data_IF_018416455003
#
_entry.id   IF_018416455003
#
_cell.length_a   1.000
_cell.length_b   1.000
_cell.length_c   1.000
_cell.angle_alpha   90.00
_cell.angle_beta   90.00
_cell.angle_gamma   90.00
#
_symmetry.space_group_name_H-M   'P 1'
#
loop_
_entity.id
_entity.type
_entity.pdbx_description
1 polymer ?
#
# COMPACT_ATOMS: atom_id res chain seq x y z
N UNK A 1 2.39 -30.73 27.09
CA UNK A 1 1.12 -30.21 26.41
C UNK A 1 1.37 -28.68 26.69
N UNK A 2 1.84 -28.25 27.43
CA UNK A 2 1.96 -26.65 27.26
C UNK A 2 3.08 -25.57 26.17
N UNK A 3 2.98 -26.10 25.13
CA UNK A 3 3.36 -25.41 23.77
C UNK A 3 3.16 -24.51 23.27
N UNK A 4 1.49 -24.67 23.24
CA UNK A 4 0.35 -24.22 22.66
C UNK A 4 0.20 -22.92 23.76
N UNK A 5 0.19 -23.59 25.25
CA UNK A 5 0.09 -22.29 26.18
C UNK A 5 1.06 -21.03 25.59
N UNK A 6 2.32 -21.84 25.90
CA UNK A 6 3.55 -20.49 25.65
C UNK A 6 2.94 -19.57 24.56
N UNK A 7 3.26 -20.67 23.41
CA UNK A 7 2.38 -19.50 22.00
C UNK A 7 1.39 -18.73 22.09
N UNK A 8 0.52 -19.43 22.73
CA UNK A 8 -0.50 -18.17 23.06
C UNK A 8 -0.20 -16.57 24.13
N UNK A 9 0.49 -17.43 24.83
CA UNK A 9 1.32 -15.87 26.08
C UNK A 9 2.15 -15.04 25.22
N UNK A 10 2.94 -15.50 24.30
CA UNK A 10 4.23 -14.68 23.35
C UNK A 10 3.18 -14.03 22.74
N UNK A 11 1.94 -14.41 22.11
CA UNK A 11 1.33 -13.53 20.96
C UNK A 11 0.55 -11.98 21.89
N UNK A 12 0.27 -12.45 23.32
CA UNK A 12 -0.78 -11.98 23.67
C UNK A 12 0.03 -11.00 24.69
N UNK A 13 1.41 -11.11 24.54
CA UNK A 13 2.37 -10.14 25.53
C UNK A 13 2.46 -8.79 24.36
N UNK A 14 2.35 -9.02 22.90
CA UNK A 14 2.35 -7.65 22.24
C UNK A 14 1.76 -7.64 20.95
N UNK A 15 0.22 -8.03 21.57
CA UNK A 15 -0.59 -8.38 21.11
C UNK A 15 -0.92 -6.70 20.19
N UNK A 16 -1.35 -6.82 18.93
CA UNK A 16 -1.74 -5.50 18.05
C UNK A 16 -3.29 -5.07 18.81
N UNK A 17 -3.94 -3.73 18.96
CA UNK A 17 -5.28 -3.36 19.40
C UNK A 17 -5.36 -2.95 17.74
N UNK A 18 -6.10 -4.27 16.69
CA UNK A 18 -6.79 -4.01 15.67
C UNK A 18 -8.16 -4.13 15.59
N UNK A 19 -8.53 -2.91 15.47
CA UNK A 19 -10.32 -2.36 15.06
C UNK A 19 -10.39 -2.40 14.04
N UNK A 20 -10.92 -3.34 13.58
CA UNK A 20 -11.74 -3.12 11.42
C UNK A 20 -13.12 -3.94 11.75
N UNK A 21 -14.01 -3.60 11.26
CA UNK A 21 -15.27 -4.65 10.94
C UNK A 21 -14.95 -5.59 9.74
N UNK A 22 -14.00 -5.63 9.17
CA UNK A 22 -13.69 -6.19 8.62
C UNK A 22 -13.12 -7.93 9.53
N UNK A 23 -14.22 -8.64 9.68
CA UNK A 23 -13.41 -10.10 10.54
C UNK A 23 -12.00 -10.56 9.62
N UNK A 24 -11.47 -10.60 8.14
CA UNK A 24 -10.76 -11.59 7.83
C UNK A 24 -9.05 -10.49 8.43
N UNK A 25 -9.39 -9.63 8.60
CA UNK A 25 -8.45 -8.67 8.71
C UNK A 25 -7.38 -9.21 10.07
N UNK A 26 -8.66 -9.34 11.50
CA UNK A 26 -8.07 -9.96 12.55
C UNK A 26 -7.32 -11.14 12.59
N UNK A 27 -7.80 -12.27 11.32
CA UNK A 27 -7.24 -13.66 11.32
C UNK A 27 -5.72 -13.02 10.33
N UNK A 28 -5.50 -12.20 9.44
CA UNK A 28 -4.15 -11.64 9.20
C UNK A 28 -3.37 -10.82 10.20
N UNK A 29 -3.96 -10.10 11.28
CA UNK A 29 -2.57 -9.54 12.23
C UNK A 29 -2.41 -10.72 12.62
N UNK A 30 -3.04 -11.63 13.52
CA UNK A 30 -2.90 -13.19 14.01
C UNK A 30 -2.19 -13.47 13.32
N UNK A 31 -1.98 -14.13 12.32
CA UNK A 31 -0.86 -14.76 11.14
C UNK A 31 0.35 -13.86 11.06
N UNK A 32 0.79 -12.68 10.70
CA UNK A 32 1.89 -12.06 11.19
C UNK A 32 2.37 -11.99 12.91
N UNK A 33 1.40 -11.89 13.56
CA UNK A 33 1.42 -11.91 14.94
C UNK A 33 2.55 -13.39 15.36
N UNK A 34 2.01 -14.44 14.64
CA UNK A 34 2.50 -16.06 15.03
C UNK A 34 4.22 -16.00 14.08
N UNK A 35 3.91 -15.21 12.71
CA UNK A 35 5.44 -15.61 12.12
C UNK A 35 6.14 -14.85 12.38
N UNK A 36 6.40 -13.68 13.12
CA UNK A 36 7.29 -12.74 14.29
C UNK A 36 7.61 -13.47 15.13
N UNK A 37 6.72 -14.43 16.00
CA UNK A 37 7.50 -15.16 17.15
C UNK A 37 7.99 -16.28 16.75
N UNK A 38 7.42 -17.04 15.59
CA UNK A 38 8.57 -18.39 15.14
C UNK A 38 9.56 -17.46 14.66
N UNK A 39 9.94 -16.73 13.89
CA UNK A 39 11.02 -16.11 13.07
C UNK A 39 11.97 -15.90 14.38
N UNK A 40 11.56 -15.11 16.02
CA UNK A 40 12.01 -15.07 16.81
C UNK A 40 12.50 -15.90 17.20
N UNK A 41 11.98 -17.01 17.47
CA UNK A 41 12.39 -18.14 18.03
C UNK A 41 13.43 -19.44 17.34
N UNK A 42 13.20 -19.48 15.70
CA UNK A 42 14.40 -19.50 14.84
C UNK A 42 15.83 -18.96 15.04
N UNK A 43 15.53 -17.58 15.03
CA UNK A 43 16.68 -16.34 15.05
C UNK A 43 17.71 -17.08 16.52
N UNK A 44 16.60 -17.72 17.76
CA UNK A 44 17.57 -17.99 18.95
C UNK A 44 17.68 -19.25 18.74
N UNK A 45 17.59 -20.26 18.17
CA UNK A 45 18.39 -21.43 18.19
C UNK A 45 19.47 -21.09 17.33
N UNK A 46 19.46 -19.90 16.22
CA UNK A 46 20.74 -19.58 15.48
C UNK A 46 21.89 -19.09 16.02
N UNK A 47 21.04 -17.88 16.94
CA UNK A 47 22.44 -17.02 17.38
C UNK A 47 23.34 -17.88 18.69
N UNK A 48 23.01 -19.06 19.32
CA UNK A 48 23.19 -19.38 20.60
C UNK A 48 23.15 -18.85 22.05
N UNK A 49 23.73 -18.87 23.14
CA UNK A 49 23.36 -18.28 23.98
C UNK A 49 23.77 -17.44 24.33
N UNK A 50 24.58 -16.68 24.12
CA UNK A 50 24.94 -15.38 24.34
C UNK A 50 24.90 -14.16 23.90
N UNK A 51 23.90 -14.44 22.53
CA UNK A 51 23.31 -13.31 22.12
C UNK A 51 21.90 -13.26 21.66
N UNK A 52 21.20 -13.24 22.58
CA UNK A 52 19.46 -13.51 22.48
C UNK A 52 18.86 -12.02 22.57
N UNK A 53 18.53 -11.36 21.78
CA UNK A 53 18.05 -10.31 21.88
C UNK A 53 16.06 -10.27 22.14
N UNK A 54 15.75 -9.66 23.34
CA UNK A 54 14.32 -9.94 23.79
C UNK A 54 13.49 -9.82 22.45
N UNK A 55 12.04 -10.03 22.28
CA UNK A 55 10.98 -10.27 21.17
C UNK A 55 10.73 -8.74 21.00
N UNK A 56 11.06 -7.71 21.96
CA UNK A 56 10.43 -6.94 21.47
C UNK A 56 11.35 -5.98 20.74
N UNK A 57 12.67 -6.06 20.85
CA UNK A 57 13.90 -5.77 20.17
C UNK A 57 13.92 -6.13 18.74
N UNK A 58 13.67 -7.48 18.71
CA UNK A 58 13.56 -8.13 17.67
C UNK A 58 12.34 -7.79 16.82
N UNK A 59 11.46 -7.70 17.08
CA UNK A 59 10.38 -7.20 16.41
C UNK A 59 10.11 -5.69 15.81
N UNK A 60 11.23 -4.79 16.50
CA UNK A 60 11.67 -3.54 16.10
C UNK A 60 12.57 -3.10 14.89
N UNK A 61 13.18 -4.36 14.95
CA UNK A 61 14.56 -4.90 14.06
C UNK A 61 14.03 -4.81 13.00
N UNK A 62 12.80 -6.01 13.25
CA UNK A 62 11.90 -6.52 11.57
C UNK A 62 11.35 -5.28 11.12
N UNK A 63 10.42 -4.58 12.58
CA UNK A 63 10.04 -3.35 11.62
C UNK A 63 11.21 -1.73 10.72
N UNK A 64 12.17 -1.84 11.38
CA UNK A 64 12.96 -0.88 11.11
C UNK A 64 13.36 -1.36 9.29
N UNK A 65 13.88 -2.40 9.73
CA UNK A 65 14.41 -3.12 8.45
C UNK A 65 13.11 -2.92 7.09
N UNK A 66 12.22 -3.68 7.42
CA UNK A 66 10.95 -3.28 6.53
C UNK A 66 10.69 -1.89 6.13
N UNK A 67 10.64 -0.87 6.72
CA UNK A 67 10.47 0.43 6.43
C UNK A 67 11.45 1.16 5.75
N UNK A 68 12.85 0.51 5.24
CA UNK A 68 14.24 0.49 4.98
C UNK A 68 14.14 -0.19 3.60
N UNK A 69 13.12 -1.06 3.68
CA UNK A 69 13.24 -2.00 2.41
C UNK A 69 11.98 -1.31 1.67
N UNK A 70 11.22 -0.67 1.81
CA UNK A 70 9.95 0.10 1.26
C UNK A 70 10.15 1.39 0.42
N UNK A 71 11.15 2.01 1.15
CA UNK A 71 11.76 3.09 0.39
C UNK A 71 12.27 3.19 -0.98
N UNK A 72 13.11 1.45 -0.98
CA UNK A 72 13.65 1.41 -2.73
C UNK A 72 12.06 1.37 -3.71
N UNK A 73 10.89 0.69 -3.10
CA UNK A 73 9.57 0.83 -3.62
C UNK A 73 9.03 2.39 -3.69
N UNK A 74 9.48 3.44 -3.84
CA UNK A 74 8.79 4.77 -3.89
C UNK A 74 7.96 5.06 -4.87
N UNK A 75 6.36 4.28 -5.07
CA UNK A 75 5.95 4.44 -5.59
C UNK A 75 5.85 6.09 -6.13
N UNK A 76 6.23 6.44 -7.27
CA UNK A 76 6.67 7.89 -7.48
C UNK A 76 4.89 8.33 -7.86
N UNK A 77 4.65 9.67 -6.71
CA UNK A 77 3.43 9.85 -6.99
C UNK A 77 3.19 10.60 -7.76
N UNK A 78 2.83 10.97 -9.20
CA UNK A 78 2.90 11.12 -10.22
C UNK A 78 1.21 12.21 -9.33
N UNK A 79 1.56 13.07 -9.43
CA UNK A 79 1.06 14.12 -9.24
C UNK A 79 0.57 14.86 -10.42
N UNK A 80 -0.39 14.24 -10.42
CA UNK A 80 -1.54 14.55 -11.59
C UNK A 80 -2.11 16.26 -11.02
N UNK A 81 -1.30 16.82 -11.41
CA UNK A 81 -2.13 18.52 -11.50
C UNK A 81 -3.49 18.33 -11.77
N UNK A 82 -4.12 18.46 -10.72
CA UNK A 82 -5.98 18.52 -11.14
C UNK A 82 -6.05 20.11 -12.09
N UNK A 83 -6.66 20.15 -12.80
CA UNK A 83 -6.64 20.95 -14.22
C UNK A 83 -8.01 21.70 -13.48
N UNK A 84 -7.94 22.87 -12.86
CA UNK A 84 -8.91 23.34 -12.34
C UNK A 84 -9.47 24.64 -13.09
N UNK A 85 -9.06 24.66 -14.29
CA UNK A 85 -9.87 25.56 -15.39
C UNK A 85 -9.40 25.25 -17.34
N UNK A 86 -10.21 24.17 -17.32
CA UNK A 86 -9.72 23.94 -18.63
C UNK A 86 -10.16 25.05 -19.84
N UNK A 87 -9.39 25.11 -21.06
CA UNK A 87 -9.16 25.65 -21.86
C UNK A 87 -10.72 26.62 -22.73
N UNK A 88 -11.55 25.02 -22.82
CA UNK A 88 -12.52 24.85 -22.89
C UNK A 88 -13.73 24.37 -22.24
N UNK A 89 -15.03 25.33 -22.18
CA UNK A 89 -16.41 24.40 -21.34
C UNK A 89 -16.15 22.83 -21.73
N UNK A 90 -16.64 22.18 -20.57
CA UNK A 90 -16.81 20.59 -20.62
C UNK A 90 -17.95 20.81 -20.96
N UNK A 91 -18.59 20.15 -22.04
CA UNK A 91 -19.70 19.76 -22.70
C UNK A 91 -20.92 19.65 -21.54
N UNK A 92 -22.10 19.91 -21.94
CA UNK A 92 -23.50 19.49 -20.83
C UNK A 92 -23.68 17.80 -20.89
N UNK A 93 -24.15 17.73 -19.57
CA UNK A 93 -24.17 15.73 -19.39
C UNK A 93 -25.19 15.38 -20.61
N UNK A 94 -26.35 16.45 -20.85
CA UNK A 94 -27.01 15.57 -22.20
C UNK A 94 -26.63 14.95 -23.13
N UNK A 95 -25.36 16.11 -23.94
CA UNK A 95 -24.26 15.62 -25.31
C UNK A 95 -23.28 14.86 -24.97
N UNK A 96 -22.95 14.82 -23.79
CA UNK A 96 -22.10 13.73 -23.10
C UNK A 96 -22.81 11.86 -23.10
N UNK A 97 -23.78 12.09 -23.14
CA UNK A 97 -24.49 11.00 -22.87
C UNK A 97 -25.64 10.76 -24.29
N UNK A 98 -25.13 11.02 -25.11
CA UNK A 98 -26.20 11.48 -26.34
C UNK A 98 -26.07 9.92 -27.21
N UNK A 99 -25.24 9.13 -26.91
CA UNK A 99 -25.41 8.02 -27.92
C UNK A 99 -24.88 8.27 -29.03
N UNK A 100 -24.26 9.12 -29.43
CA UNK A 100 -24.40 9.66 -30.92
C UNK A 100 -22.80 9.48 -31.69
N UNK A 101 -21.92 8.84 -30.52
CA UNK A 101 -21.04 8.58 -30.75
C UNK A 101 -20.16 9.83 -31.13
N UNK A 102 -19.48 10.45 -30.56
CA UNK A 102 -18.70 11.93 -30.86
C UNK A 102 -17.17 11.31 -31.25
N UNK A 103 -16.87 11.24 -32.56
CA UNK A 103 -15.68 11.07 -33.03
C UNK A 103 -14.72 12.46 -33.22
N UNK A 104 -13.53 12.15 -32.97
CA UNK A 104 -12.68 13.25 -32.97
C UNK A 104 -11.91 13.52 -33.85
N UNK A 105 -12.54 15.02 -34.27
CA UNK A 105 -12.12 15.61 -35.65
C UNK A 105 -10.60 15.35 -35.89
N UNK A 106 -10.32 15.24 -37.02
CA UNK A 106 -9.12 15.17 -37.44
C UNK A 106 -8.31 16.49 -37.84
N UNK A 107 -7.17 16.71 -37.22
CA UNK A 107 -6.75 17.96 -36.66
C UNK A 107 -5.30 18.22 -37.11
N UNK A 108 -4.35 18.32 -37.83
CA UNK A 108 -3.26 18.46 -37.71
C UNK A 108 -1.94 18.83 -36.83
N UNK A 109 -2.71 19.67 -35.79
CA UNK A 109 -1.98 19.22 -34.20
C UNK A 109 -2.81 19.46 -33.38
N UNK A 110 -3.23 17.83 -32.45
CA UNK A 110 -4.17 18.30 -31.23
C UNK A 110 -3.53 18.00 -30.20
N UNK A 111 -3.66 19.23 -29.17
CA UNK A 111 -3.36 19.10 -28.12
C UNK A 111 -4.61 18.95 -27.25
N UNK A 112 -4.70 18.16 -25.76
CA UNK A 112 -5.73 18.03 -25.23
C UNK A 112 -6.22 19.13 -24.49
N UNK A 113 -7.65 19.59 -24.92
CA UNK A 113 -8.43 20.46 -25.12
C UNK A 113 -8.63 21.02 -23.99
N UNK A 114 -8.44 19.91 -22.55
CA UNK A 114 -8.95 20.43 -21.01
C UNK A 114 -7.37 20.23 -20.32
N UNK A 115 -5.56 19.99 -20.89
CA UNK A 115 -4.89 20.18 -20.04
C UNK A 115 -4.65 21.94 -20.28
N UNK A 116 -3.93 22.59 -19.56
CA UNK A 116 -3.67 23.74 -19.54
C UNK A 116 -2.32 23.95 -19.77
N UNK A 117 -1.75 22.56 -19.22
CA UNK A 117 -0.16 22.62 -19.84
C UNK A 117 0.22 21.95 -20.94
N UNK A 118 1.38 22.09 -21.85
CA UNK A 118 1.76 21.77 -22.65
C UNK A 118 1.91 20.07 -23.27
N UNK A 119 1.57 19.26 -22.76
CA UNK A 119 1.58 18.09 -22.76
C UNK A 119 0.99 17.61 -23.77
N UNK A 120 1.97 17.26 -25.18
CA UNK A 120 1.08 16.18 -25.76
C UNK A 120 0.78 14.64 -25.62
N UNK A 121 -0.60 14.73 -25.27
CA UNK A 121 -0.86 13.19 -25.06
C UNK A 121 -1.50 12.73 -26.14
N UNK A 122 -0.67 11.75 -26.83
CA UNK A 122 -1.32 10.86 -28.00
C UNK A 122 -1.70 9.96 -27.23
N UNK A 123 -3.38 9.51 -27.47
CA UNK A 123 -3.82 8.32 -27.19
C UNK A 123 -3.44 7.26 -28.28
N UNK A 124 -2.91 6.38 -28.29
CA UNK A 124 -3.32 5.42 -28.64
C UNK A 124 -3.97 4.24 -28.12
#
# INVERSE_FOLDING_TARGET
MGGVDLADMLISLYKRPFKSRRWYLGIFVQIVDICLNNAWLVYRAWCGPGSKISLKVFRHQVYENLLLANQSAKRIKREHSKINKPYETRPSSPVKYDDVGHFPSIMDEGRCRYCQKKNSCFFV
#
